data_IF_010438934294
#
_entry.id   IF_010438934294
#
_cell.length_a   1.000
_cell.length_b   1.000
_cell.length_c   1.000
_cell.angle_alpha   90.00
_cell.angle_beta   90.00
_cell.angle_gamma   90.00
#
_symmetry.space_group_name_H-M   'P 1'
#
loop_
_entity.id
_entity.type
_entity.pdbx_description
1 polymer ?
#
# COMPACT_ATOMS: atom_id res chain seq x y z
N UNK A 1 9.85 4.29 3.11
CA UNK A 1 9.68 3.05 4.32
C UNK A 1 8.19 2.35 4.94
N UNK A 2 7.76 3.72 5.51
CA UNK A 2 6.42 3.86 6.30
C UNK A 2 5.69 2.77 5.40
N UNK A 3 5.51 2.99 4.17
CA UNK A 3 4.44 2.07 3.33
C UNK A 3 4.84 0.29 3.36
N UNK A 4 6.38 0.41 2.92
CA UNK A 4 6.53 -0.84 3.18
C UNK A 4 6.63 -1.68 4.64
N UNK A 5 6.74 -1.31 5.59
CA UNK A 5 6.90 -1.78 6.34
C UNK A 5 5.31 -1.92 6.89
N UNK A 6 4.36 -1.39 6.42
CA UNK A 6 2.90 -1.77 6.33
C UNK A 6 2.31 -2.68 5.69
N UNK A 7 3.05 -3.31 4.84
CA UNK A 7 2.94 -3.92 3.40
C UNK A 7 3.05 -5.14 4.05
N UNK A 8 4.47 -4.97 4.44
CA UNK A 8 4.87 -6.51 5.21
C UNK A 8 4.06 -6.93 6.59
N UNK A 9 3.65 -5.90 7.27
CA UNK A 9 2.98 -6.27 8.71
C UNK A 9 1.71 -7.05 8.08
N UNK A 10 0.67 -6.23 7.22
CA UNK A 10 -0.37 -6.84 6.87
C UNK A 10 0.11 -8.28 6.25
N UNK A 11 1.00 -8.70 5.30
CA UNK A 11 1.16 -9.46 4.86
C UNK A 11 1.64 -10.93 5.74
N UNK A 12 2.11 -10.60 6.66
CA UNK A 12 2.76 -11.59 7.80
C UNK A 12 1.00 -11.56 8.46
N UNK A 13 0.17 -10.49 9.13
CA UNK A 13 -0.92 -11.16 9.37
C UNK A 13 -2.47 -11.95 8.26
N UNK A 14 -1.71 -11.92 7.28
CA UNK A 14 -3.06 -13.07 6.09
C UNK A 14 -2.46 -14.27 7.09
N UNK A 15 -3.72 -15.01 7.20
CA UNK A 15 -3.91 -16.40 7.72
C UNK A 15 -3.76 -16.70 5.82
N UNK A 16 -3.29 -17.51 6.04
CA UNK A 16 -2.37 -18.24 4.58
C UNK A 16 -3.51 -19.25 3.88
N UNK A 17 -4.25 -20.09 5.26
CA UNK A 17 -4.77 -21.16 5.08
C UNK A 17 -7.04 -20.52 4.79
N UNK A 18 -6.91 -19.45 5.39
CA UNK A 18 -8.07 -18.63 4.86
C UNK A 18 -8.00 -18.48 3.92
N UNK A 19 -8.52 -18.43 2.30
CA UNK A 19 -8.50 -17.97 1.10
C UNK A 19 -7.93 -16.22 1.20
N UNK A 20 -7.66 -15.55 0.14
CA UNK A 20 -7.45 -14.05 0.55
C UNK A 20 -9.06 -13.75 0.26
N UNK A 21 -10.12 -13.58 -0.23
CA UNK A 21 -11.39 -13.12 0.08
C UNK A 21 -11.87 -13.52 1.30
N UNK A 22 -11.18 -14.36 2.32
CA UNK A 22 -12.09 -14.23 3.50
C UNK A 22 -12.40 -13.38 4.40
N UNK A 23 -13.27 -13.17 5.34
CA UNK A 23 -14.01 -11.75 5.75
C UNK A 23 -12.53 -11.33 6.59
N UNK A 24 -11.88 -12.89 7.25
CA UNK A 24 -10.75 -11.83 7.97
C UNK A 24 -9.51 -11.81 7.70
N UNK A 25 -9.41 -12.02 6.66
CA UNK A 25 -8.59 -11.39 5.24
C UNK A 25 -8.57 -10.69 4.45
N UNK A 26 -9.72 -10.08 4.40
CA UNK A 26 -10.19 -8.85 3.41
C UNK A 26 -10.09 -7.73 4.15
N UNK A 27 -9.72 -7.65 5.38
CA UNK A 27 -9.17 -5.91 5.98
C UNK A 27 -7.51 -5.59 5.57
N UNK A 28 -6.81 -7.21 5.62
CA UNK A 28 -5.47 -6.99 5.80
C UNK A 28 -5.19 -6.93 3.97
N UNK A 29 -5.90 -7.40 2.95
CA UNK A 29 -5.90 -7.05 1.51
C UNK A 29 -6.05 -5.51 0.95
N UNK A 30 -7.07 -5.41 1.92
CA UNK A 30 -7.51 -3.71 1.97
C UNK A 30 -6.39 -2.71 2.28
N UNK A 31 -6.01 -3.10 3.07
CA UNK A 31 -4.77 -2.03 3.86
C UNK A 31 -3.51 -1.99 3.47
N UNK A 32 -2.99 -3.71 2.54
CA UNK A 32 -2.10 -3.41 1.54
C UNK A 32 -2.33 -3.30 0.07
N UNK A 33 -3.41 -2.84 -0.29
CA UNK A 33 -3.80 -2.35 -1.62
C UNK A 33 -3.96 -0.60 -0.97
N UNK A 34 -4.09 -0.45 -0.31
CA UNK A 34 -4.39 1.33 0.00
C UNK A 34 -2.93 1.94 0.54
N UNK A 35 -1.75 0.67 1.16
CA UNK A 35 -0.44 1.07 1.10
C UNK A 35 0.19 1.05 0.03
N UNK A 36 -0.02 0.11 -1.32
CA UNK A 36 0.39 0.04 -2.74
C UNK A 36 -0.27 1.46 -3.33
N UNK A 37 -1.56 1.50 -3.20
CA UNK A 37 -2.03 2.89 -3.85
C UNK A 37 -1.56 4.05 -3.17
N UNK A 38 -0.91 4.37 -1.56
CA UNK A 38 -0.11 5.62 -1.14
C UNK A 38 1.31 5.85 -1.81
N UNK A 39 2.14 4.47 -2.14
CA UNK A 39 3.22 4.61 -3.29
C UNK A 39 3.28 5.19 -4.31
N UNK A 40 2.08 4.77 -4.88
CA UNK A 40 2.04 5.31 -6.44
C UNK A 40 1.28 6.59 -6.56
N UNK A 41 0.52 7.08 -5.07
CA UNK A 41 0.40 8.73 -5.05
C UNK A 41 1.74 9.56 -5.05
N UNK A 42 2.60 9.01 -3.88
CA UNK A 42 3.70 9.17 -3.98
C UNK A 42 4.64 9.44 -4.76
N UNK A 43 4.94 8.69 -5.44
CA UNK A 43 5.47 8.77 -6.86
C UNK A 43 4.69 9.73 -7.76
N UNK A 44 3.70 9.83 -8.10
CA UNK A 44 3.05 10.85 -9.08
C UNK A 44 3.09 12.33 -8.32
N UNK A 45 2.90 12.77 -6.72
CA UNK A 45 3.54 13.96 -6.54
C UNK A 45 4.65 14.22 -6.34
N UNK A 46 5.80 13.20 -6.38
CA UNK A 46 7.14 13.30 -6.64
C UNK A 46 7.73 13.70 -8.05
N UNK A 47 7.21 13.41 -9.11
CA UNK A 47 7.05 13.49 -10.80
C UNK A 47 6.63 14.66 -10.84
N UNK A 48 5.23 15.11 -10.42
CA UNK A 48 4.73 16.61 -10.69
C UNK A 48 5.63 17.72 -9.78
N UNK A 49 6.03 17.45 -8.84
CA UNK A 49 6.98 18.24 -8.17
C UNK A 49 8.37 18.56 -8.84
N UNK A 50 8.63 17.50 -9.61
CA UNK A 50 9.74 18.02 -10.68
C UNK A 50 9.19 19.10 -12.25
N UNK A 51 8.18 18.41 -12.30
CA UNK A 51 7.48 19.02 -13.98
C UNK A 51 7.02 20.43 -13.61
N UNK A 52 6.54 20.64 -12.03
CA UNK A 52 6.34 22.08 -12.01
C UNK A 52 7.83 23.30 -12.08
N UNK A 53 7.39 24.30 -12.89
CA UNK A 53 8.84 25.43 -13.28
C UNK A 53 8.63 25.81 -11.43
N UNK A 54 10.39 26.17 -11.54
CA UNK A 54 10.97 26.80 -10.20
C UNK A 54 10.64 28.30 -10.47
N UNK A 55 9.33 28.58 -9.44
CA UNK A 55 9.41 30.10 -9.27
C UNK A 55 10.80 31.19 -9.53
#
# INVERSE_FOLDING_TARGET
MLFVVFIGLNLYAIDWELGFMDNENTKFVFSISAALLGVLLVFVLNTWSKLSPKK
#
